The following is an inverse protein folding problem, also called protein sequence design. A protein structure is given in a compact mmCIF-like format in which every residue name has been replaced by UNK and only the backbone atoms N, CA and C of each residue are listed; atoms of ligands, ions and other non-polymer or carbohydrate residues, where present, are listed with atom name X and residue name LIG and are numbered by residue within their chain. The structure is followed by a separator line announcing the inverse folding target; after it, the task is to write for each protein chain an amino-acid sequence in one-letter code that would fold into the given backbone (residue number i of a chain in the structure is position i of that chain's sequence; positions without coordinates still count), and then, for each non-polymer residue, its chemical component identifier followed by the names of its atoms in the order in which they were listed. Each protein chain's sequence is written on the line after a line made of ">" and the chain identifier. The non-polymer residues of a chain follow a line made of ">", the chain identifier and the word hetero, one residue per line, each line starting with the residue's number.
data_IF_404883049449
#
_entry.id   IF_404883049449
#
_cell.length_a   1.000
_cell.length_b   1.000
_cell.length_c   1.000
_cell.angle_alpha   90.00
_cell.angle_beta   90.00
_cell.angle_gamma   90.00
#
_symmetry.space_group_name_H-M   'P 1'
#
loop_
_entity.id
_entity.type
_entity.pdbx_description
1 polymer ?
#
# COMPACT_ATOMS: atom_id res chain seq x y z
N UNK A 1 12.90 -31.95 -43.29
CA UNK A 1 12.91 -30.26 -42.92
C UNK A 1 11.67 -30.68 -41.32
N UNK A 2 12.51 -30.25 -40.34
CA UNK A 2 11.79 -30.34 -39.33
C UNK A 2 11.57 -28.89 -38.44
N UNK A 3 9.92 -29.17 -38.53
CA UNK A 3 8.96 -27.73 -38.27
C UNK A 3 9.16 -27.56 -36.68
N UNK A 4 9.39 -26.65 -36.39
CA UNK A 4 8.92 -26.74 -34.66
C UNK A 4 8.00 -25.72 -34.19
N UNK A 5 7.27 -26.15 -33.41
CA UNK A 5 6.18 -25.85 -31.68
C UNK A 5 5.10 -24.78 -32.69
N UNK A 6 3.92 -25.39 -32.42
CA UNK A 6 3.40 -24.20 -31.21
C UNK A 6 2.78 -24.98 -29.87
N UNK A 7 3.10 -24.21 -28.69
CA UNK A 7 2.65 -24.28 -27.07
C UNK A 7 1.33 -23.26 -26.93
N UNK A 8 0.17 -23.41 -27.05
CA UNK A 8 -0.40 -22.32 -26.40
C UNK A 8 -0.57 -22.17 -24.77
N UNK A 9 0.32 -20.77 -24.63
CA UNK A 9 0.19 -19.83 -23.65
C UNK A 9 -0.71 -20.08 -22.53
N UNK A 10 -0.32 -20.14 -21.49
CA UNK A 10 -0.87 -19.85 -19.61
C UNK A 10 -2.04 -18.51 -19.87
N UNK A 11 -3.10 -19.26 -19.19
CA UNK A 11 -4.08 -18.19 -18.63
C UNK A 11 -4.01 -18.85 -17.24
N UNK A 12 -3.63 -17.68 -15.99
CA UNK A 12 -4.56 -17.88 -14.84
C UNK A 12 -4.31 -17.22 -14.01
N UNK A 13 -4.56 -16.57 -12.87
CA UNK A 13 -4.66 -15.71 -12.01
C UNK A 13 -3.71 -14.47 -12.18
N UNK A 14 -4.01 -13.49 -12.35
CA UNK A 14 -3.81 -11.97 -11.46
C UNK A 14 -3.56 -12.20 -10.02
N UNK A 15 -2.42 -12.01 -9.60
CA UNK A 15 -1.97 -11.07 -8.41
C UNK A 15 -1.35 -9.97 -8.83
N UNK A 16 -1.35 -9.45 -7.98
CA UNK A 16 -0.77 -7.85 -7.85
C UNK A 16 0.26 -7.90 -8.00
N UNK A 17 1.06 -7.04 -9.21
CA UNK A 17 2.34 -6.92 -9.70
C UNK A 17 2.67 -6.17 -8.64
N UNK A 18 4.09 -6.61 -8.13
CA UNK A 18 4.80 -5.21 -7.28
C UNK A 18 5.59 -5.31 -8.62
N UNK A 19 5.66 -4.04 -9.26
CA UNK A 19 5.61 -4.02 -10.40
C UNK A 19 7.04 -4.16 -11.38
N UNK A 20 7.14 -5.41 -12.01
CA UNK A 20 8.33 -5.35 -13.22
C UNK A 20 9.88 -5.54 -13.05
N UNK A 21 10.44 -5.75 -12.36
CA UNK A 21 11.52 -5.46 -12.18
C UNK A 21 12.57 -3.92 -12.62
N UNK A 22 11.50 -3.18 -11.66
CA UNK A 22 12.23 -1.41 -11.77
C UNK A 22 12.47 -1.22 -10.55
N UNK A 23 13.84 -0.85 -10.71
CA UNK A 23 14.69 -0.91 -8.96
C UNK A 23 15.09 0.67 -9.23
N UNK A 24 14.32 1.76 -8.33
CA UNK A 24 14.94 2.77 -7.66
C UNK A 24 16.44 2.80 -7.05
N UNK A 25 17.46 3.38 -7.94
CA UNK A 25 18.98 2.98 -7.28
C UNK A 25 19.48 5.00 -6.72
N UNK A 26 20.47 5.03 -5.82
CA UNK A 26 20.82 5.94 -5.89
C UNK A 26 22.37 6.03 -5.72
N UNK A 27 23.22 7.08 -6.41
CA UNK A 27 24.16 7.54 -6.07
C UNK A 27 24.28 8.94 -5.76
N UNK A 28 25.49 9.68 -4.88
CA UNK A 28 25.64 10.89 -4.48
C UNK A 28 24.48 11.11 -3.88
N UNK A 29 23.65 10.55 -3.38
CA UNK A 29 21.89 11.08 -2.82
C UNK A 29 20.85 11.22 -4.10
N UNK A 30 21.20 11.25 -5.20
CA UNK A 30 20.36 11.38 -6.37
C UNK A 30 20.02 9.63 -6.74
N UNK A 31 18.56 10.19 -6.88
CA UNK A 31 18.12 9.04 -7.58
C UNK A 31 18.02 8.74 -9.05
N UNK A 32 18.10 7.24 -9.54
CA UNK A 32 18.09 7.21 -11.09
C UNK A 32 16.91 5.75 -10.85
N UNK A 33 16.81 5.48 -12.27
CA UNK A 33 15.87 3.97 -12.00
C UNK A 33 16.59 2.95 -13.27
N UNK A 34 16.97 1.39 -13.08
CA UNK A 34 17.47 0.37 -13.39
C UNK A 34 16.58 -0.83 -13.69
N UNK A 35 16.66 -1.53 -14.49
CA UNK A 35 15.67 -2.48 -14.63
C UNK A 35 16.65 -3.44 -13.73
N UNK A 36 15.74 -4.92 -13.76
CA UNK A 36 16.73 -6.11 -13.15
C UNK A 36 18.02 -6.73 -13.68
N UNK A 37 17.91 -6.04 -15.09
CA UNK A 37 19.58 -6.88 -15.81
C UNK A 37 20.56 -6.11 -15.24
N UNK A 38 20.17 -4.79 -14.27
CA UNK A 38 20.80 -3.50 -14.09
C UNK A 38 21.37 -2.63 -14.78
N UNK A 39 20.70 -2.43 -16.06
CA UNK A 39 20.56 -1.37 -16.91
C UNK A 39 20.01 -0.18 -16.60
N UNK A 40 20.75 1.04 -16.77
CA UNK A 40 20.11 1.96 -16.30
C UNK A 40 19.13 2.43 -17.49
N UNK A 41 17.98 2.74 -16.79
CA UNK A 41 16.62 3.22 -17.43
C UNK A 41 16.39 4.95 -17.42
N UNK A 42 17.44 5.30 -16.04
CA UNK A 42 17.14 6.55 -15.95
C UNK A 42 18.51 7.52 -14.93
N UNK A 43 19.32 7.66 -15.81
CA UNK A 43 20.59 8.15 -14.43
C UNK A 43 20.03 9.05 -13.44
N UNK A 44 20.74 8.76 -12.51
CA UNK A 44 20.47 9.21 -10.83
C UNK A 44 20.69 11.27 -11.11
N UNK A 45 19.23 11.70 -11.20
CA UNK A 45 18.97 13.52 -11.04
C UNK A 45 17.98 13.60 -10.11
N UNK A 46 17.55 12.55 -9.71
CA UNK A 46 16.01 13.44 -9.15
C UNK A 46 16.49 13.29 -7.39
N UNK A 47 15.58 13.82 -6.37
CA UNK A 47 15.78 14.11 -5.32
C UNK A 47 15.48 12.51 -4.33
N UNK A 48 14.45 12.18 -5.51
CA UNK A 48 13.07 10.91 -4.91
C UNK A 48 12.92 10.46 -6.48
N UNK A 49 12.60 8.92 -6.28
CA UNK A 49 11.67 8.73 -7.25
C UNK A 49 10.30 7.38 -6.24
N UNK A 50 9.26 8.35 -6.02
CA UNK A 50 7.88 7.40 -5.29
C UNK A 50 7.67 6.27 -5.89
N UNK A 51 6.67 5.60 -5.24
CA UNK A 51 6.60 3.89 -5.75
C UNK A 51 5.58 4.51 -7.50
N UNK A 52 5.70 3.38 -8.76
CA UNK A 52 4.99 3.09 -9.70
C UNK A 52 3.24 3.03 -9.72
N UNK A 53 2.45 3.85 -9.88
CA UNK A 53 0.93 3.60 -10.40
C UNK A 53 0.98 3.42 -11.85
N UNK A 54 0.51 2.26 -11.83
CA UNK A 54 0.59 1.52 -13.16
C UNK A 54 1.95 1.57 -14.04
N UNK A 55 2.36 2.34 -15.12
CA UNK A 55 3.12 2.75 -15.76
C UNK A 55 4.59 3.96 -15.66
N UNK A 56 3.66 4.52 -14.10
CA UNK A 56 4.04 6.62 -14.38
C UNK A 56 4.60 6.10 -12.81
N UNK A 57 5.60 7.14 -12.24
CA UNK A 57 6.17 7.38 -11.25
C UNK A 57 6.47 8.97 -10.78
N UNK A 58 5.85 9.33 -9.69
CA UNK A 58 6.05 10.77 -9.22
C UNK A 58 7.94 10.68 -9.14
N UNK A 59 8.51 12.08 -9.54
CA UNK A 59 9.86 12.19 -8.96
C UNK A 59 9.90 13.37 -8.37
N UNK A 60 10.71 13.80 -7.67
CA UNK A 60 10.95 15.44 -6.87
C UNK A 60 12.65 15.82 -7.03
N UNK A 61 12.12 16.60 -7.28
CA UNK A 61 13.70 17.72 -7.20
C UNK A 61 13.47 19.59 -6.78
N UNK A 62 14.20 19.40 -5.54
CA UNK A 62 14.04 21.14 -5.59
C UNK A 62 12.45 21.51 -5.09
N UNK A 63 11.88 20.92 -4.20
CA UNK A 63 10.76 20.52 -3.77
C UNK A 63 9.58 20.49 -4.90
N UNK A 64 9.74 20.27 -5.91
CA UNK A 64 8.78 20.34 -6.72
C UNK A 64 8.75 18.66 -7.40
N UNK A 65 7.79 18.61 -8.34
CA UNK A 65 6.97 17.19 -8.25
C UNK A 65 7.00 17.21 -9.90
N UNK A 66 7.87 15.95 -10.73
CA UNK A 66 7.57 15.75 -12.08
C UNK A 66 7.16 14.51 -12.08
N UNK A 67 6.99 13.90 -13.40
CA UNK A 67 6.50 12.41 -13.64
C UNK A 67 7.48 11.96 -14.59
N UNK A 68 7.44 10.49 -14.32
CA UNK A 68 8.37 9.76 -15.35
C UNK A 68 7.37 8.06 -15.72
N UNK A 69 7.78 7.55 -17.09
CA UNK A 69 7.22 6.76 -17.39
C UNK A 69 8.89 5.57 -17.06
N UNK A 70 8.00 4.45 -16.76
CA UNK A 70 8.03 3.31 -16.35
C UNK A 70 9.79 2.44 -17.16
N UNK A 71 9.74 3.22 -18.13
CA UNK A 71 10.56 2.93 -19.34
C UNK A 71 12.04 4.05 -18.77
N UNK A 72 11.89 5.28 -17.92
CA UNK A 72 13.12 6.41 -17.41
C UNK A 72 12.58 7.17 -18.14
N UNK A 73 11.89 7.38 -19.24
CA UNK A 73 11.12 8.46 -19.60
C UNK A 73 10.78 9.81 -18.80
N UNK A 74 11.10 10.94 -18.91
CA UNK A 74 11.00 12.09 -18.15
C UNK A 74 9.48 12.08 -19.11
N UNK A 75 8.61 12.10 -18.29
CA UNK A 75 6.87 13.18 -19.21
C UNK A 75 6.75 14.23 -18.65
N UNK A 76 6.55 14.99 -17.61
CA UNK A 76 6.87 16.23 -17.28
C UNK A 76 7.92 16.46 -16.27
N UNK A 77 8.50 17.35 -15.99
CA UNK A 77 9.62 17.85 -15.62
C UNK A 77 9.02 18.80 -14.23
N UNK A 78 10.42 18.16 -13.64
CA UNK A 78 9.90 18.93 -11.76
C UNK A 78 9.54 20.28 -12.22
N UNK A 79 7.98 20.58 -12.11
CA UNK A 79 8.05 22.08 -12.23
C UNK A 79 6.98 22.34 -11.35
N UNK A 80 5.46 20.87 -10.81
CA UNK A 80 4.30 21.04 -10.44
C UNK A 80 4.60 20.87 -8.27
N UNK A 81 3.49 21.62 -7.56
CA UNK A 81 3.60 21.77 -6.64
C UNK A 81 3.34 20.21 -5.97
N UNK A 82 2.50 19.84 -6.76
CA UNK A 82 2.61 18.46 -6.27
C UNK A 82 1.85 17.87 -7.95
N UNK A 83 1.67 16.04 -7.51
CA UNK A 83 0.79 15.99 -8.37
C UNK A 83 -0.08 14.72 -7.34
N UNK A 84 -1.48 14.63 -7.11
CA UNK A 84 -1.85 14.17 -6.22
C UNK A 84 -2.89 12.50 -6.82
N UNK A 85 -2.91 12.69 -7.92
CA UNK A 85 -3.29 11.77 -8.53
C UNK A 85 -2.80 11.21 -10.02
N UNK A 86 -2.37 9.90 -10.29
CA UNK A 86 -1.99 9.39 -11.39
C UNK A 86 -3.31 8.04 -11.49
N UNK A 87 -4.31 8.32 -12.73
CA UNK A 87 -4.94 7.66 -13.14
C UNK A 87 -5.12 6.38 -13.92
N UNK A 88 -5.02 5.23 -13.58
CA UNK A 88 -5.14 4.06 -14.36
C UNK A 88 -4.70 4.04 -15.84
N UNK A 89 -5.46 5.36 -16.41
CA UNK A 89 -5.71 5.02 -18.05
C UNK A 89 -4.15 6.55 -18.30
N UNK A 90 -3.83 6.56 -17.38
CA UNK A 90 -2.35 7.23 -18.04
C UNK A 90 -2.86 9.21 -17.57
N UNK A 91 -3.89 9.24 -17.09
CA UNK A 91 -4.68 10.56 -16.94
C UNK A 91 -3.64 11.01 -15.58
N UNK A 92 -2.99 12.36 -15.64
CA UNK A 92 -2.68 12.62 -13.76
C UNK A 92 -3.18 14.27 -13.67
N UNK A 93 -3.26 14.72 -12.51
CA UNK A 93 -3.73 15.97 -12.01
C UNK A 93 -2.58 16.23 -11.20
N UNK A 94 -2.05 17.55 -12.17
CA UNK A 94 -1.03 18.07 -11.42
C UNK A 94 -1.17 19.84 -10.76
N UNK A 95 -1.50 20.10 -10.16
CA UNK A 95 -0.79 21.11 -9.29
C UNK A 95 0.43 21.83 -9.98
N UNK A 96 -0.33 23.18 -10.41
CA UNK A 96 0.72 24.66 -10.74
C UNK A 96 1.12 25.36 -10.03
N UNK A 97 2.21 25.52 -9.67
CA UNK A 97 2.22 27.08 -8.41
C UNK A 97 1.35 28.44 -9.28
N UNK A 98 0.84 29.02 -8.15
CA UNK A 98 -0.43 30.37 -7.89
C UNK A 98 -1.24 30.22 -9.53
N UNK A 99 -1.66 28.96 -10.15
CA UNK A 99 -2.75 28.83 -11.06
C UNK A 99 -3.71 27.82 -10.74
N UNK A 100 -3.86 26.77 -9.88
CA UNK A 100 -4.28 25.80 -9.71
C UNK A 100 -3.93 24.37 -10.03
N UNK A 101 -4.88 23.86 -10.51
CA UNK A 101 -5.00 21.96 -10.82
C UNK A 101 -5.14 22.22 -12.18
N UNK A 102 -4.69 21.08 -12.65
CA UNK A 102 -4.97 20.85 -14.28
C UNK A 102 -4.77 19.33 -14.59
N UNK A 103 -5.64 18.79 -15.79
CA UNK A 103 -5.15 17.54 -16.15
C UNK A 103 -4.06 17.11 -16.96
N UNK A 104 -3.34 16.42 -16.81
CA UNK A 104 -2.46 15.74 -17.90
C UNK A 104 -1.91 14.75 -18.53
N UNK A 105 -2.12 14.68 -19.88
CA UNK A 105 -1.99 13.90 -20.50
C UNK A 105 -0.78 12.82 -20.12
N UNK A 106 -0.21 11.97 -19.46
CA UNK A 106 1.06 11.55 -19.36
C UNK A 106 1.46 10.83 -20.62
N UNK A 107 0.49 9.75 -21.35
CA UNK A 107 1.03 9.40 -22.32
C UNK A 107 1.54 10.40 -23.45
N UNK A 108 1.00 11.50 -24.38
CA UNK A 108 1.25 12.62 -24.79
C UNK A 108 2.30 13.31 -24.51
N UNK A 109 2.52 13.82 -22.72
CA UNK A 109 3.27 14.74 -21.80
C UNK A 109 2.83 16.15 -22.39
N UNK A 110 1.80 16.61 -22.28
CA UNK A 110 1.10 17.84 -22.04
C UNK A 110 -0.20 17.61 -21.42
N UNK A 111 -0.78 18.91 -21.11
CA UNK A 111 -1.84 19.20 -20.94
C UNK A 111 -2.91 18.35 -21.51
N UNK A 112 -4.39 18.00 -20.88
CA UNK A 112 -5.13 17.40 -20.78
C UNK A 112 -6.26 18.76 -20.81
N UNK A 113 -7.14 19.02 -22.04
CA UNK A 113 -8.16 19.72 -22.02
C UNK A 113 -7.50 21.26 -21.90
N UNK A 114 -8.43 22.19 -22.02
CA UNK A 114 -7.73 23.64 -21.13
C UNK A 114 -7.98 23.97 -19.43
N UNK A 115 -9.32 23.22 -19.30
CA UNK A 115 -9.67 23.22 -18.05
C UNK A 115 -8.62 23.47 -16.67
N UNK A 116 -8.89 24.84 -16.02
CA UNK A 116 -8.21 24.81 -14.92
C UNK A 116 -9.04 25.06 -13.49
N UNK A 117 -8.57 24.22 -12.52
CA UNK A 117 -9.62 24.54 -11.35
C UNK A 117 -9.48 24.37 -10.16
N UNK A 118 -9.59 25.21 -8.99
CA UNK A 118 -9.23 25.28 -7.94
C UNK A 118 -8.54 24.62 -6.67
N UNK A 119 -10.01 23.65 -6.46
CA UNK A 119 -10.07 22.52 -5.81
C UNK A 119 -11.04 21.29 -5.96
N UNK A 120 -10.76 19.72 -5.04
CA UNK A 120 -11.58 19.47 -5.38
C UNK A 120 -12.42 19.28 -3.88
N UNK A 121 -13.74 19.28 -4.36
CA UNK A 121 -14.91 18.92 -3.51
C UNK A 121 -14.45 18.29 -2.09
N UNK A 122 -13.80 16.87 -2.41
CA UNK A 122 -13.79 15.82 -1.31
C UNK A 122 -12.27 15.33 -1.66
N UNK A 123 -12.32 14.44 -0.54
CA UNK A 123 -10.65 14.07 -0.73
C UNK A 123 -10.45 12.15 -1.64
N UNK A 124 -12.25 11.88 -2.28
CA UNK A 124 -11.98 11.16 -3.45
C UNK A 124 -12.93 11.89 -4.24
N UNK A 125 -12.39 12.44 -5.32
CA UNK A 125 -12.95 13.11 -6.21
C UNK A 125 -13.14 12.36 -7.65
N UNK A 126 -12.52 11.20 -7.58
CA UNK A 126 -12.54 10.40 -8.83
C UNK A 126 -13.69 9.57 -8.35
N UNK A 127 -14.38 9.45 -9.98
CA UNK A 127 -14.97 8.10 -9.55
C UNK A 127 -14.24 6.47 -10.00
N UNK A 128 -15.45 5.95 -9.12
CA UNK A 128 -14.89 4.52 -8.67
C UNK A 128 -13.61 3.67 -10.73
N UNK A 129 -14.97 4.35 -11.68
CA UNK A 129 -14.25 3.74 -12.69
C UNK A 129 -13.58 4.84 -13.37
N UNK A 130 -12.81 5.77 -12.81
CA UNK A 130 -11.77 6.94 -12.91
C UNK A 130 -12.21 7.89 -14.25
N UNK A 131 -13.41 7.55 -14.70
CA UNK A 131 -13.92 8.28 -16.14
C UNK A 131 -14.34 9.40 -15.77
N UNK A 132 -14.72 10.04 -14.49
CA UNK A 132 -15.13 11.26 -14.33
C UNK A 132 -14.27 12.16 -13.04
N UNK A 133 -13.83 12.95 -12.99
CA UNK A 133 -13.52 14.23 -11.94
C UNK A 133 -14.66 14.79 -11.37
N UNK A 134 -14.38 15.28 -9.85
CA UNK A 134 -15.63 16.19 -9.43
C UNK A 134 -14.37 17.33 -9.46
N UNK A 135 -14.53 18.66 -9.50
CA UNK A 135 -13.74 19.64 -9.65
C UNK A 135 -14.44 21.07 -9.24
N UNK A 136 -13.89 21.82 -8.52
CA UNK A 136 -14.26 23.24 -7.78
C UNK A 136 -13.28 24.15 -8.49
N UNK A 137 -14.44 25.31 -9.50
CA UNK A 137 -14.34 26.57 -9.67
C UNK A 137 -15.29 27.63 -9.57
N UNK A 138 -14.21 29.05 -9.18
CA UNK A 138 -15.67 30.04 -9.49
C UNK A 138 -16.92 29.67 -7.90
N UNK A 139 -16.49 28.72 -7.03
CA UNK A 139 -17.05 28.22 -5.74
C UNK A 139 -17.93 27.32 -6.32
N UNK A 140 -18.15 26.85 -7.14
CA UNK A 140 -19.80 25.40 -7.59
C UNK A 140 -18.42 24.11 -8.37
N UNK A 141 -19.01 23.49 -8.20
CA UNK A 141 -18.71 22.09 -8.54
C UNK A 141 -19.07 21.65 -9.92
N UNK A 142 -18.49 21.39 -10.68
CA UNK A 142 -18.20 20.53 -12.28
C UNK A 142 -17.95 18.98 -12.10
N UNK A 143 -18.05 18.19 -13.35
CA UNK A 143 -17.83 17.46 -13.96
C UNK A 143 -16.50 17.33 -14.63
N UNK A 144 -15.91 16.43 -14.67
CA UNK A 144 -14.98 16.35 -15.88
C UNK A 144 -14.65 14.93 -16.55
N UNK A 145 -14.68 14.97 -17.76
CA UNK A 145 -14.51 13.75 -18.21
C UNK A 145 -12.85 13.55 -18.39
N UNK A 146 -12.06 12.53 -17.64
CA UNK A 146 -10.74 12.21 -17.64
C UNK A 146 -9.64 11.93 -18.65
N UNK A 147 -10.42 11.49 -19.49
CA UNK A 147 -10.21 10.95 -21.06
C UNK A 147 -9.62 12.16 -22.27
N UNK A 148 -11.17 12.68 -21.48
CA UNK A 148 -10.79 14.20 -23.01
C UNK A 148 -11.04 15.57 -22.07
N UNK A 149 -10.29 15.87 -20.60
CA UNK A 149 -10.20 17.03 -19.63
C UNK A 149 -11.45 18.25 -20.25
N UNK A 150 -12.36 17.80 -20.53
CA UNK A 150 -13.93 18.66 -20.95
C UNK A 150 -14.88 18.47 -19.77
N UNK A 151 -15.20 19.58 -19.97
CA UNK A 151 -16.18 19.73 -18.31
C UNK A 151 -17.67 18.73 -19.08
N UNK A 152 -17.75 17.82 -18.42
CA UNK A 152 -19.06 17.34 -18.68
C UNK A 152 -20.41 17.94 -18.32
N UNK A 153 -21.88 17.28 -18.76
CA UNK A 153 -23.05 18.87 -18.65
C UNK A 153 -22.45 20.31 -19.10
N UNK A 154 -21.49 20.68 -19.56
CA UNK A 154 -20.86 22.05 -19.74
C UNK A 154 -20.79 23.24 -18.86
N UNK A 155 -21.49 23.35 -17.49
CA UNK A 155 -21.89 24.10 -16.76
C UNK A 155 -21.25 23.82 -15.15
N UNK A 156 -20.71 24.61 -14.23
CA UNK A 156 -20.49 24.37 -12.46
C UNK A 156 -21.71 24.90 -12.26
N UNK A 157 -22.48 23.54 -11.76
CA UNK A 157 -23.61 23.98 -11.39
C UNK A 157 -24.29 23.62 -9.81
N UNK A 158 -23.22 23.23 -9.25
CA UNK A 158 -23.59 22.46 -7.99
C UNK A 158 -22.66 22.38 -6.83
N UNK A 159 -23.56 22.84 -5.73
CA UNK A 159 -22.89 23.23 -4.46
C UNK A 159 -21.56 21.68 -4.11
N UNK A 160 -22.23 20.72 -4.34
CA UNK A 160 -21.18 19.64 -3.89
C UNK A 160 -21.84 18.41 -4.60
N UNK A 161 -20.76 17.35 -5.28
CA UNK A 161 -21.13 16.08 -5.93
C UNK A 161 -20.53 14.95 -5.16
N UNK A 162 -21.11 13.68 -5.06
CA UNK A 162 -20.76 12.35 -4.74
C UNK A 162 -21.26 11.74 -5.59
N UNK A 163 -20.04 10.95 -5.67
CA UNK A 163 -20.24 9.15 -7.06
C UNK A 163 -20.88 8.31 -6.17
N UNK A 164 -21.72 7.28 -6.58
CA UNK A 164 -22.29 5.93 -6.43
C UNK A 164 -20.74 5.43 -6.90
N UNK A 165 -20.95 4.63 -5.42
CA UNK A 165 -19.81 3.08 -5.84
C UNK A 165 -20.19 1.59 -6.24
N UNK A 166 -21.44 1.85 -6.34
CA UNK A 166 -21.85 0.89 -6.81
C UNK A 166 -21.90 0.57 -8.68
N UNK A 167 -21.44 -0.45 -8.89
CA UNK A 167 -20.92 -0.72 -9.95
C UNK A 167 -21.99 -0.30 -11.43
N UNK A 168 -23.39 -0.67 -10.77
CA UNK A 168 -24.02 -0.20 -11.88
C UNK A 168 -24.81 1.10 -11.97
N UNK A 169 -24.22 1.87 -11.04
CA UNK A 169 -24.52 3.38 -11.25
C UNK A 169 -23.31 4.36 -11.47
N UNK A 170 -22.07 3.92 -11.54
CA UNK A 170 -20.99 4.40 -11.41
C UNK A 170 -20.89 5.57 -12.57
N UNK A 171 -21.76 5.53 -13.27
CA UNK A 171 -22.07 6.71 -14.15
C UNK A 171 -23.36 7.73 -13.65
N UNK A 172 -23.36 7.51 -12.56
CA UNK A 172 -24.76 8.87 -12.03
C UNK A 172 -24.03 9.03 -11.02
N UNK A 173 -24.27 10.45 -10.36
CA UNK A 173 -24.18 11.26 -9.24
C UNK A 173 -24.82 11.37 -8.21
N UNK A 174 -24.39 12.08 -7.47
CA UNK A 174 -25.92 12.73 -6.19
C UNK A 174 -25.36 14.29 -6.54
N UNK A 175 -26.21 15.04 -6.79
CA UNK A 175 -25.50 16.46 -7.17
C UNK A 175 -26.26 17.43 -5.49
N UNK A 176 -25.40 18.51 -5.14
CA UNK A 176 -26.62 19.26 -4.77
C UNK A 176 -26.58 21.09 -5.10
N UNK A 177 -27.86 21.29 -4.59
CA UNK A 177 -27.97 22.63 -4.88
C UNK A 177 -28.52 23.40 -3.05
N UNK A 178 -27.82 24.48 -2.38
CA UNK A 178 -29.00 25.00 -1.48
C UNK A 178 -29.37 23.71 -0.42
N UNK A 179 -28.75 23.26 -0.83
CA UNK A 179 -28.95 21.98 0.61
C UNK A 179 -30.04 21.01 0.06
N UNK A 180 -30.53 20.90 -0.94
CA UNK A 180 -31.04 20.01 -1.59
C UNK A 180 -30.23 19.12 -2.43
N UNK A 181 -30.99 17.85 -2.81
CA UNK A 181 -29.90 16.62 -3.24
C UNK A 181 -31.01 16.44 -4.96
N UNK A 182 -30.09 15.72 -5.53
CA UNK A 182 -31.05 15.36 -6.90
C UNK A 182 -29.60 14.04 -7.24
N UNK A 183 -29.72 13.56 -8.50
CA UNK A 183 -28.86 12.72 -9.51
C UNK A 183 -29.19 13.18 -11.02
N UNK A 184 -28.00 13.10 -11.19
CA UNK A 184 -27.69 13.72 -12.57
C UNK A 184 -26.69 12.56 -12.96
N UNK A 185 -27.35 12.34 -14.68
CA UNK A 185 -25.50 11.37 -15.53
C UNK A 185 -24.66 12.14 -15.08
N UNK A 186 -23.56 11.41 -14.87
CA UNK A 186 -22.49 12.24 -14.62
C UNK A 186 -21.44 12.65 -16.03
N UNK A 187 -21.96 11.79 -17.41
CA UNK A 187 -21.27 12.07 -18.99
C UNK A 187 -21.73 13.12 -19.61
N UNK A 188 -23.32 13.63 -18.98
CA UNK A 188 -24.56 14.53 -19.55
C UNK A 188 -24.41 15.75 -19.11
N UNK A 189 -24.21 15.73 -17.63
CA UNK A 189 -24.59 16.27 -16.59
C UNK A 189 -26.30 16.28 -17.07
N UNK A 190 -27.15 15.86 -17.60
CA UNK A 190 -28.92 15.46 -17.46
C UNK A 190 -29.38 14.90 -16.31
N UNK A 191 -29.98 15.48 -15.69
CA UNK A 191 -30.85 15.90 -14.53
C UNK A 191 -31.62 14.14 -15.24
N UNK A 192 -31.79 13.23 -13.76
CA UNK A 192 -32.19 11.85 -13.66
C UNK A 192 -33.32 12.11 -12.63
N UNK A 193 -32.99 12.26 -11.28
CA UNK A 193 -33.94 13.31 -10.14
C UNK A 193 -33.58 15.05 -10.34
N UNK A 194 -34.73 15.38 -9.47
CA UNK A 194 -34.49 16.77 -9.68
C UNK A 194 -34.18 17.36 -8.29
N UNK A 195 -33.17 18.61 -8.09
CA UNK A 195 -32.57 18.81 -6.77
C UNK A 195 -33.74 19.43 -6.28
N UNK A 196 -34.22 18.43 -5.39
CA UNK A 196 -35.21 19.31 -4.36
C UNK A 196 -35.46 17.97 -2.73
N UNK A 197 -34.69 16.76 -3.07
CA UNK A 197 -34.53 15.97 -1.54
C UNK A 197 -34.15 16.51 -0.48
N UNK A 198 -34.24 16.12 0.65
CA UNK A 198 -33.42 16.56 1.36
C UNK A 198 -32.51 15.45 1.69
N UNK A 199 -32.27 14.33 0.85
CA UNK A 199 -31.25 13.36 0.88
C UNK A 199 -31.53 12.39 0.22
N UNK A 200 -30.42 11.49 -0.93
CA UNK A 200 -30.67 10.64 -2.18
C UNK A 200 -29.18 9.42 -1.20
N UNK A 201 -29.71 8.41 -1.58
CA UNK A 201 -28.68 7.14 -1.41
C UNK A 201 -29.19 6.39 -2.62
N UNK A 202 -28.13 5.61 -2.84
CA UNK A 202 -28.15 4.37 -3.36
C UNK A 202 -28.36 2.96 -2.20
N UNK A 203 -29.07 2.02 -2.68
CA UNK A 203 -29.86 0.69 -1.66
C UNK A 203 -30.05 -0.24 -2.62
N UNK A 204 -29.42 -1.19 -2.10
CA UNK A 204 -29.86 -2.33 -2.61
C UNK A 204 -30.78 -3.56 -2.04
N UNK A 205 -31.55 -3.69 -2.94
CA UNK A 205 -32.44 -5.38 -2.86
C UNK A 205 -31.62 -6.13 -3.16
N UNK A 206 -32.01 -7.58 -2.66
CA UNK A 206 -31.35 -8.91 -3.01
C UNK A 206 -30.96 -9.38 -4.59
N UNK A 207 -31.36 -8.10 -5.45
CA UNK A 207 -31.82 -8.15 -6.92
C UNK A 207 -31.14 -7.27 -7.62
N UNK A 208 -31.54 -5.92 -7.39
CA UNK A 208 -31.31 -4.37 -7.81
C UNK A 208 -31.21 -3.59 -7.11
N UNK A 209 -30.24 -3.06 -7.42
CA UNK A 209 -30.00 -1.31 -7.20
C UNK A 209 -31.33 -0.43 -7.45
N UNK A 210 -31.79 0.38 -6.21
CA UNK A 210 -32.49 1.85 -6.03
C UNK A 210 -32.41 2.73 -5.68
N UNK A 211 -32.60 4.27 -5.86
CA UNK A 211 -32.23 5.43 -5.49
C UNK A 211 -33.27 5.27 -4.40
N UNK A 212 -33.21 5.78 -3.38
CA UNK A 212 -33.98 6.10 -1.93
C UNK A 212 -33.85 7.34 -2.30
N UNK A 213 -34.72 8.91 -2.05
CA UNK A 213 -34.79 9.84 -1.80
C UNK A 213 -35.70 10.50 -0.34
N UNK A 214 -35.03 11.73 0.14
CA UNK A 214 -36.24 11.96 1.24
C UNK A 214 -36.80 12.87 0.93
N UNK A 215 -37.83 13.44 1.30
CA UNK A 215 -38.74 14.67 1.38
C UNK A 215 -39.09 15.34 2.48
N UNK A 216 -38.88 15.82 3.00
CA UNK A 216 -39.31 15.82 4.72
C UNK A 216 -39.62 14.39 5.41
N UNK A 217 -40.93 14.30 5.62
CA UNK A 217 -41.67 12.94 6.36
C UNK A 217 -41.10 11.70 4.99
N UNK A 218 -41.42 12.26 4.00
CA UNK A 218 -41.82 10.87 2.70
C UNK A 218 -40.12 10.96 2.38
N UNK A 219 -40.64 9.25 2.09
CA UNK A 219 -39.45 8.79 1.64
C UNK A 219 -40.32 8.59 0.07
N UNK A 220 -39.33 8.28 -0.80
CA UNK A 220 -39.80 7.68 -2.18
C UNK A 220 -38.30 6.90 -2.66
N UNK A 221 -38.89 5.95 -3.65
CA UNK A 221 -38.34 5.04 -4.31
C UNK A 221 -38.30 4.95 -5.54
N UNK A 222 -37.17 4.92 -6.03
CA UNK A 222 -36.85 5.28 -7.28
C UNK A 222 -36.21 4.06 -8.36
N UNK A 223 -35.99 3.42 -9.79
CA UNK A 223 -35.18 2.88 -9.78
C UNK A 223 -34.08 3.74 -10.59
N UNK A 224 -32.73 3.33 -10.89
CA UNK A 224 -31.30 3.65 -11.08
C UNK A 224 -32.01 4.90 -12.88
N UNK A 225 -33.03 4.57 -13.02
CA UNK A 225 -33.57 5.19 -14.07
C UNK A 225 -33.98 6.80 -14.27
N UNK A 226 -34.43 6.93 -12.56
CA UNK A 226 -35.04 7.90 -12.36
C UNK A 226 -36.88 7.73 -12.23
N UNK A 227 -36.65 6.40 -12.69
CA UNK A 227 -38.69 5.86 -13.27
C UNK A 227 -38.71 5.67 -11.62
N UNK A 228 -39.94 5.79 -10.93
CA UNK A 228 -40.61 5.31 -9.74
C UNK A 228 -40.75 3.96 -9.67
N UNK A 229 -40.02 3.51 -8.21
CA UNK A 229 -39.41 1.73 -8.58
C UNK A 229 -41.11 0.76 -8.66
N UNK A 230 -41.26 -0.24 -9.19
CA UNK A 230 -42.23 -0.48 -9.24
C UNK A 230 -42.67 -1.21 -8.09
N UNK A 231 -44.47 -0.96 -7.88
CA UNK A 231 -44.90 -0.96 -6.37
C UNK A 231 -44.81 -2.64 -6.02
N UNK A 232 -44.71 -3.64 -6.47
CA UNK A 232 -43.98 -4.96 -6.24
C UNK A 232 -42.42 -4.86 -5.45
N UNK A 233 -41.79 -4.33 -5.60
CA UNK A 233 -40.17 -4.06 -4.97
C UNK A 233 -40.17 -2.75 -4.39
N UNK A 234 -41.57 -1.93 -4.02
CA UNK A 234 -41.62 -0.73 -3.02
C UNK A 234 -41.60 -1.53 -1.70
N UNK A 235 -42.40 -2.29 -1.39
CA UNK A 235 -42.81 -2.98 -0.19
C UNK A 235 -41.20 -3.45 0.36
N UNK A 236 -40.55 -4.46 -0.48
CA UNK A 236 -39.37 -5.40 -0.28
C UNK A 236 -38.01 -3.65 0.33
N UNK A 237 -38.14 -3.05 -0.18
CA UNK A 237 -37.15 -1.80 -0.35
C UNK A 237 -37.56 -0.93 0.86
N UNK A 238 -38.85 -0.84 1.29
CA UNK A 238 -39.29 -0.14 2.43
C UNK A 238 -38.90 -1.09 3.85
N UNK A 239 -39.26 -2.55 3.40
CA UNK A 239 -38.39 -3.49 4.61
C UNK A 239 -37.15 -3.39 4.98
N UNK A 240 -36.42 -3.41 3.83
CA UNK A 240 -35.16 -3.60 4.20
C UNK A 240 -34.89 -2.18 4.48
N UNK A 241 -35.17 -0.93 3.97
CA UNK A 241 -34.99 0.61 5.34
C UNK A 241 -35.23 0.55 6.55
N UNK A 242 -36.84 0.01 6.78
CA UNK A 242 -37.07 0.19 8.39
C UNK A 242 -36.06 -0.73 8.87
N UNK A 243 -35.59 -2.14 8.52
CA UNK A 243 -34.78 -2.57 9.43
C UNK A 243 -33.35 -2.45 9.70
N UNK A 244 -33.05 -1.56 8.41
CA UNK A 244 -31.62 -0.92 8.44
C UNK A 244 -30.99 0.44 9.28
N UNK A 245 -32.60 1.29 9.45
CA UNK A 245 -32.57 2.01 10.38
C UNK A 245 -33.16 1.86 11.71
N UNK A 246 -33.59 0.61 12.03
CA UNK A 246 -33.97 -0.20 13.24
C UNK A 246 -32.51 -0.21 14.00
N UNK A 247 -31.94 0.33 15.27
CA UNK A 247 -31.27 0.03 16.00
C UNK A 247 -30.43 -1.40 16.07
N UNK A 248 -30.00 -1.80 15.43
CA UNK A 248 -29.43 -2.80 15.71
C UNK A 248 -28.60 -2.86 16.95
N UNK A 249 -28.88 -3.63 17.63
CA UNK A 249 -28.13 -4.03 19.08
C UNK A 249 -26.97 -4.86 18.26
N UNK A 250 -25.91 -3.69 18.60
CA UNK A 250 -24.42 -4.41 18.37
C UNK A 250 -24.40 -4.93 19.48
N UNK A 251 -25.01 -6.60 19.52
CA UNK A 251 -24.07 -7.92 20.48
C UNK A 251 -22.83 -7.50 19.67
N UNK A 252 -22.25 -6.49 20.32
CA UNK A 252 -20.31 -6.50 20.57
C UNK A 252 -20.24 -8.08 20.95
N UNK A 253 -20.39 -9.07 19.96
CA UNK A 253 -19.50 -10.35 20.06
C UNK A 253 -18.51 -9.73 21.20
N UNK A 254 -18.40 -10.12 22.05
CA UNK A 254 -17.08 -10.26 23.05
C UNK A 254 -16.22 -10.99 22.11
N UNK A 255 -15.31 -10.69 21.81
CA UNK A 255 -14.11 -11.23 21.17
C UNK A 255 -13.34 -11.99 22.66
N UNK A 256 -14.35 -13.22 22.99
CA UNK A 256 -13.94 -14.13 23.99
C UNK A 256 -12.82 -14.91 22.37
N UNK A 257 -11.98 -14.46 21.89
CA UNK A 257 -10.99 -14.83 21.53
C UNK A 257 -9.75 -14.67 22.88
N UNK A 258 -9.91 -16.12 23.48
CA UNK A 258 -8.62 -16.55 24.62
C UNK A 258 -6.85 -15.71 23.93
N UNK A 259 -6.69 -14.29 24.18
CA UNK A 259 -5.40 -14.33 24.34
C UNK A 259 -4.79 -15.25 25.03
N UNK A 260 -4.02 -16.18 24.39
CA UNK A 260 -2.94 -17.24 25.05
C UNK A 260 -1.96 -16.50 25.30
N UNK A 261 -1.88 -15.34 26.29
CA UNK A 261 -0.44 -14.58 26.46
C UNK A 261 0.46 -15.51 27.82
N UNK A 262 0.63 -16.45 27.17
CA UNK A 262 0.78 -17.60 28.79
C UNK A 262 2.04 -18.24 27.76
N UNK A 263 2.79 -17.77 27.41
CA UNK A 263 4.60 -18.67 27.09
C UNK A 263 5.29 -18.02 26.71
N UNK A 264 6.24 -17.22 27.36
CA UNK A 264 7.28 -16.75 27.05
C UNK A 264 9.31 -16.92 27.32
N UNK A 265 9.46 -17.24 26.52
CA UNK A 265 11.21 -17.81 26.97
C UNK A 265 12.23 -16.69 27.95
N UNK A 266 12.65 -16.91 29.01
CA UNK A 266 13.45 -16.75 29.88
C UNK A 266 15.18 -16.88 29.61
N UNK A 267 15.60 -16.12 30.02
CA UNK A 267 17.55 -15.81 30.01
C UNK A 267 17.65 -15.78 31.23
N UNK A 268 17.89 -16.44 31.51
CA UNK A 268 18.87 -16.42 33.44
C UNK A 268 19.98 -16.63 33.40
N UNK A 269 20.96 -15.81 33.78
CA UNK A 269 22.29 -15.72 34.19
C UNK A 269 23.10 -16.72 35.69
N UNK A 270 23.06 -17.79 35.71
CA UNK A 270 23.56 -18.74 36.62
C UNK A 270 25.21 -18.09 37.07
N UNK A 271 25.51 -17.76 36.25
CA UNK A 271 27.13 -17.32 36.57
C UNK A 271 28.10 -16.92 35.76
N UNK A 272 29.48 -17.41 35.59
CA UNK A 272 30.47 -16.88 34.56
C UNK A 272 30.51 -17.00 33.37
N UNK A 273 29.55 -17.68 33.10
CA UNK A 273 29.00 -18.87 32.07
C UNK A 273 28.43 -19.52 31.25
N UNK A 274 27.65 -19.85 33.04
CA UNK A 274 26.53 -20.62 32.57
C UNK A 274 25.09 -19.78 32.94
N UNK A 275 24.18 -20.22 31.88
CA UNK A 275 22.83 -19.89 31.78
C UNK A 275 21.53 -21.05 31.85
N UNK A 276 20.17 -20.65 32.24
CA UNK A 276 19.27 -21.01 32.16
C UNK A 276 18.23 -20.49 31.41
N UNK A 277 17.78 -21.35 30.37
CA UNK A 277 16.99 -20.40 29.20
C UNK A 277 15.66 -21.42 29.71
N UNK A 278 14.41 -20.72 29.90
CA UNK A 278 13.40 -21.51 30.64
C UNK A 278 12.19 -21.27 29.58
N UNK A 279 11.35 -21.72 28.95
CA UNK A 279 9.97 -21.92 28.71
C UNK A 279 9.31 -21.97 29.62
N UNK A 280 8.30 -20.41 29.95
CA UNK A 280 7.55 -20.73 31.06
C UNK A 280 6.02 -20.33 30.80
N UNK A 281 4.94 -20.52 31.64
CA UNK A 281 3.89 -19.77 31.52
C UNK A 281 3.46 -19.20 32.70
N UNK A 282 3.31 -17.94 32.35
CA UNK A 282 3.35 -16.85 33.64
C UNK A 282 1.97 -16.25 33.55
N UNK A 283 0.90 -16.15 33.24
CA UNK A 283 -0.29 -16.20 33.49
C UNK A 283 -0.64 -15.78 35.58
N UNK A 284 -2.05 -15.07 35.21
CA UNK A 284 -2.14 -13.65 36.67
C UNK A 284 -2.11 -15.10 37.44
N UNK A 285 -2.31 -16.38 37.49
CA UNK A 285 -2.49 -16.92 39.15
C UNK A 285 -1.85 -18.12 39.19
N UNK A 286 -0.75 -18.36 38.49
CA UNK A 286 0.22 -19.52 38.66
C UNK A 286 1.50 -19.79 37.89
N UNK A 287 2.77 -18.88 37.98
CA UNK A 287 3.85 -19.25 36.88
C UNK A 287 4.19 -20.56 37.04
N UNK A 288 3.99 -21.40 35.35
CA UNK A 288 4.69 -22.44 35.31
C UNK A 288 5.45 -22.74 34.56
N UNK A 289 6.83 -23.56 34.80
CA UNK A 289 8.15 -23.80 33.48
C UNK A 289 7.31 -24.73 32.95
N UNK A 290 7.27 -24.89 31.75
CA UNK A 290 7.32 -25.96 30.45
C UNK A 290 8.37 -26.86 30.51
N UNK A 291 9.51 -25.64 29.89
CA UNK A 291 10.52 -26.19 29.50
C UNK A 291 11.83 -25.61 29.85
N UNK A 292 13.43 -26.34 30.05
CA UNK A 292 13.89 -25.80 30.40
C UNK A 292 15.64 -26.20 30.10
N UNK A 293 16.60 -25.93 30.17
CA UNK A 293 17.89 -25.81 29.44
C UNK A 293 18.92 -25.16 30.15
N UNK A 294 20.12 -25.87 31.22
CA UNK A 294 21.12 -25.60 31.28
C UNK A 294 22.14 -25.16 30.23
N UNK A 295 22.81 -23.87 29.82
CA UNK A 295 23.66 -23.22 28.73
C UNK A 295 25.19 -22.98 29.46
N UNK A 296 26.11 -23.42 28.85
CA UNK A 296 27.54 -23.15 29.10
C UNK A 296 28.45 -22.61 28.05
N UNK A 297 29.26 -22.03 28.75
CA UNK A 297 30.67 -21.66 27.55
C UNK A 297 30.02 -20.62 26.94
N UNK A 298 29.03 -19.75 26.85
CA UNK A 298 28.88 -18.27 26.14
C UNK A 298 28.77 -17.13 27.49
N UNK A 299 29.68 -15.97 26.95
CA UNK A 299 30.28 -14.68 27.49
C UNK A 299 28.46 -13.78 27.60
N UNK A 300 27.56 -14.12 27.06
CA UNK A 300 26.27 -13.64 26.40
C UNK A 300 25.16 -14.42 25.73
N UNK A 301 23.81 -14.36 26.66
CA UNK A 301 22.69 -14.98 26.17
C UNK A 301 21.85 -13.76 25.74
N UNK A 302 21.09 -13.36 24.95
CA UNK A 302 20.11 -12.11 24.52
C UNK A 302 19.51 -12.18 24.05
N UNK A 303 17.96 -11.78 23.86
CA UNK A 303 16.57 -11.92 22.69
C UNK A 303 17.13 -11.75 21.58
N UNK A 304 16.84 -12.07 20.53
CA UNK A 304 17.41 -11.87 19.25
C UNK A 304 15.55 -11.40 18.68
N UNK A 305 14.21 -12.08 18.81
CA UNK A 305 13.38 -11.55 18.47
C UNK A 305 12.43 -11.98 19.54
N UNK A 306 11.09 -12.20 20.04
CA UNK A 306 9.98 -12.43 20.28
C UNK A 306 8.71 -12.09 20.17
N UNK A 307 7.52 -13.00 19.33
CA UNK A 307 6.91 -12.59 19.04
C UNK A 307 5.68 -13.58 19.89
N UNK A 308 4.85 -12.99 20.84
CA UNK A 308 3.84 -14.01 21.57
C UNK A 308 2.99 -14.67 20.97
N UNK A 309 2.96 -13.76 20.07
CA UNK A 309 1.24 -14.52 19.08
C UNK A 309 1.94 -15.71 18.04
N UNK A 310 3.32 -16.04 17.76
CA UNK A 310 3.77 -16.33 16.39
C UNK A 310 3.13 -18.34 17.50
N UNK A 311 2.33 -19.09 17.10
CA UNK A 311 2.00 -20.38 17.08
C UNK A 311 2.93 -21.30 17.37
N UNK A 312 4.03 -21.39 16.09
CA UNK A 312 5.15 -21.56 16.21
C UNK A 312 6.64 -20.87 16.08
N UNK A 313 6.89 -21.46 17.70
CA UNK A 313 8.02 -21.23 18.28
C UNK A 313 9.44 -22.13 17.80
N UNK A 314 10.36 -21.40 17.30
CA UNK A 314 11.43 -21.03 18.53
C UNK A 314 11.89 -19.79 18.22
N UNK A 315 12.13 -19.14 19.46
CA UNK A 315 12.76 -17.76 19.70
C UNK A 315 14.06 -18.08 19.40
N UNK A 316 14.54 -17.24 18.82
CA UNK A 316 16.02 -17.46 18.47
C UNK A 316 16.63 -16.33 19.18
N UNK A 317 17.75 -17.07 20.42
CA UNK A 317 18.33 -16.34 21.04
C UNK A 317 20.36 -16.01 20.31
N UNK A 318 20.34 -14.82 20.82
CA UNK A 318 21.64 -14.27 20.07
C UNK A 318 22.59 -14.98 21.45
N UNK A 319 23.05 -15.92 20.73
CA UNK A 319 24.96 -16.04 21.83
C UNK A 319 26.18 -15.62 21.58
N UNK A 320 26.79 -15.10 22.26
CA UNK A 320 28.17 -14.60 21.95
C UNK A 320 28.93 -15.70 22.87
N UNK A 321 30.54 -15.79 22.19
CA UNK A 321 31.47 -16.57 22.80
C UNK A 321 32.53 -16.13 22.09
N UNK A 322 33.68 -15.29 22.82
CA UNK A 322 35.18 -15.39 23.06
C UNK A 322 34.57 -13.89 22.04
N UNK A 323 34.10 -12.99 21.99
CA UNK A 323 33.68 -11.80 21.23
C UNK A 323 33.07 -12.21 19.58
N UNK A 324 32.47 -13.76 19.60
CA UNK A 324 31.78 -13.79 17.91
C UNK A 324 30.44 -14.01 18.84
N UNK A 325 29.68 -13.65 18.10
CA UNK A 325 28.07 -13.41 17.67
C UNK A 325 27.64 -14.62 16.79
N UNK A 326 26.66 -14.97 17.31
CA UNK A 326 25.56 -15.92 16.42
C UNK A 326 24.25 -16.65 17.11
N UNK A 327 23.53 -17.66 16.60
CA UNK A 327 22.55 -17.66 16.91
C UNK A 327 22.03 -19.20 17.45
N UNK A 328 21.63 -19.48 18.40
CA UNK A 328 21.42 -20.81 19.20
C UNK A 328 19.74 -20.99 18.99
N UNK A 329 18.97 -22.15 19.08
CA UNK A 329 17.59 -22.42 19.99
C UNK A 329 17.85 -22.70 21.26
N UNK A 330 17.08 -23.16 22.16
CA UNK A 330 16.47 -22.90 22.95
C UNK A 330 16.99 -24.42 23.77
N UNK A 331 17.87 -25.51 22.63
CA UNK A 331 18.20 -26.40 23.45
C UNK A 331 20.41 -26.69 23.18
N UNK A 332 20.48 -24.69 22.88
CA UNK A 332 21.91 -24.44 22.76
C UNK A 332 22.53 -25.19 21.22
N UNK A 333 21.74 -25.47 20.55
CA UNK A 333 22.20 -25.77 19.34
C UNK A 333 23.01 -25.16 18.62
N UNK A 334 23.51 -24.81 17.70
CA UNK A 334 23.79 -23.59 17.20
C UNK A 334 23.41 -23.63 16.00
N UNK A 335 22.69 -22.59 15.21
CA UNK A 335 21.62 -22.56 14.09
C UNK A 335 22.71 -21.61 13.29
N UNK A 336 23.16 -20.59 13.36
CA UNK A 336 23.87 -19.15 13.03
C UNK A 336 25.17 -19.61 13.51
N UNK A 337 26.73 -19.86 12.84
CA UNK A 337 28.05 -19.83 13.54
C UNK A 337 27.96 -18.25 14.13
N UNK A 338 29.03 -18.93 15.39
CA UNK A 338 29.53 -18.02 15.95
C UNK A 338 31.20 -17.31 15.42
N UNK A 339 30.49 -16.49 14.94
CA UNK A 339 31.83 -15.88 13.52
C UNK A 339 31.50 -14.46 13.27
N UNK A 340 30.58 -13.78 13.93
CA UNK A 340 30.16 -13.15 13.76
C UNK A 340 30.72 -11.56 14.56
N UNK A 341 30.43 -10.38 14.29
CA UNK A 341 31.07 -9.61 15.53
C UNK A 341 29.94 -9.26 16.29
N UNK A 342 28.71 -8.98 15.49
CA UNK A 342 27.30 -9.15 16.09
C UNK A 342 26.06 -9.69 14.94
N UNK A 343 24.94 -9.71 15.22
CA UNK A 343 23.57 -10.17 15.06
C UNK A 343 22.55 -9.73 16.07
N UNK A 344 22.13 -9.02 14.83
CA UNK A 344 20.60 -8.32 15.16
C UNK A 344 19.83 -8.47 14.38
N UNK A 345 18.21 -8.47 14.96
CA UNK A 345 16.78 -8.21 14.23
C UNK A 345 16.78 -7.04 13.73
N UNK A 346 15.98 -7.03 12.93
CA UNK A 346 15.51 -6.07 12.37
C UNK A 346 13.94 -5.70 12.25
N UNK A 347 13.51 -4.52 12.25
CA UNK A 347 11.80 -4.30 12.15
C UNK A 347 11.43 -3.87 10.82
N UNK A 348 10.73 -4.01 10.15
CA UNK A 348 10.02 -3.13 9.30
C UNK A 348 9.79 -1.79 9.68
N UNK A 349 8.91 -0.84 8.94
CA UNK A 349 8.94 0.47 9.25
C UNK A 349 7.05 0.44 10.07
N UNK A 350 6.86 -1.17 10.42
CA UNK A 350 5.21 -0.72 11.17
C UNK A 350 5.50 -2.15 12.46
N UNK A 351 7.02 -2.29 12.66
CA UNK A 351 7.11 -3.21 13.82
C UNK A 351 7.17 -4.48 13.47
N UNK A 352 7.25 -4.91 12.22
CA UNK A 352 7.23 -6.47 12.08
C UNK A 352 8.47 -7.41 11.44
N UNK A 353 8.55 -8.28 11.71
CA UNK A 353 9.69 -9.37 11.23
C UNK A 353 10.39 -8.51 9.56
N UNK A 354 11.65 -8.25 9.68
CA UNK A 354 11.43 -8.30 8.29
C UNK A 354 13.05 -8.76 7.69
N UNK A 355 13.87 -8.87 8.49
CA UNK A 355 15.64 -9.75 8.32
C UNK A 355 15.85 -9.76 9.83
N UNK A 356 17.13 -10.89 9.69
CA UNK A 356 18.07 -10.78 10.72
C UNK A 356 19.78 -10.29 9.80
N UNK A 357 20.72 -8.94 10.79
CA UNK A 357 21.44 -8.67 10.09
C UNK A 357 22.44 -9.46 10.84
N UNK A 358 23.28 -9.72 10.21
CA UNK A 358 24.93 -10.43 10.01
C UNK A 358 25.83 -9.52 9.92
N UNK A 359 26.89 -9.17 11.24
CA UNK A 359 27.99 -8.06 11.23
C UNK A 359 29.36 -8.84 11.16
N UNK A 360 30.05 -8.67 10.17
CA UNK A 360 31.65 -8.93 10.12
C UNK A 360 32.60 -8.20 9.82
N UNK A 361 33.67 -7.65 9.70
CA UNK A 361 34.47 -7.13 9.63
C UNK A 361 33.98 -5.26 8.88
N UNK A 362 32.87 -4.89 9.72
CA UNK A 362 32.18 -3.30 9.30
C UNK A 362 31.45 -3.69 8.17
N UNK A 363 30.91 -5.05 7.94
CA UNK A 363 30.11 -5.82 6.78
C UNK A 363 28.83 -6.31 7.09
N UNK A 364 27.62 -5.90 6.48
CA UNK A 364 26.86 -6.51 7.06
C UNK A 364 26.44 -7.50 5.82
N UNK A 365 25.66 -8.56 6.46
CA UNK A 365 24.88 -9.67 5.45
C UNK A 365 23.32 -9.88 6.43
N UNK A 366 23.16 -10.76 5.51
CA UNK A 366 21.46 -10.88 5.70
C UNK A 366 21.01 -12.33 5.63
N UNK A 367 20.20 -12.75 6.68
CA UNK A 367 19.55 -13.59 6.78
C UNK A 367 18.08 -13.75 6.45
N UNK A 368 17.25 -14.75 6.25
CA UNK A 368 16.01 -14.36 6.36
C UNK A 368 15.12 -14.61 7.84
N UNK A 369 14.17 -13.95 8.43
CA UNK A 369 13.70 -13.42 9.43
C UNK A 369 13.03 -14.73 10.34
N UNK A 370 12.69 -15.58 9.23
CA UNK A 370 11.84 -16.71 9.29
C UNK A 370 12.55 -18.29 10.00
N UNK A 371 13.29 -18.47 8.74
CA UNK A 371 14.01 -19.81 9.14
C UNK A 371 15.73 -19.54 8.85
N UNK A 372 16.32 -18.32 9.07
CA UNK A 372 17.79 -17.77 9.14
C UNK A 372 18.57 -18.34 8.00
N UNK A 373 17.88 -19.07 6.78
CA UNK A 373 19.03 -18.69 5.28
C UNK A 373 19.34 -18.00 5.18
N UNK A 374 20.88 -17.97 4.29
CA UNK A 374 21.30 -16.89 4.27
C UNK A 374 20.86 -16.26 2.84
N UNK A 375 20.50 -15.27 3.06
CA UNK A 375 20.65 -14.23 1.17
C UNK A 375 21.15 -13.42 1.24
N UNK A 376 22.31 -13.32 1.87
CA UNK A 376 23.63 -12.52 1.50
C UNK A 376 24.33 -12.77 2.29
N UNK A 377 25.49 -13.05 2.17
CA UNK A 377 27.01 -13.06 3.90
C UNK A 377 27.33 -11.59 3.59
N UNK A 378 28.33 -10.89 4.62
CA UNK A 378 28.89 -9.82 4.75
C UNK A 378 29.23 -9.18 3.93
N UNK A 379 28.91 -8.27 3.17
CA UNK A 379 29.36 -7.80 2.10
C UNK A 379 28.60 -5.83 1.85
N UNK A 380 27.24 -6.12 2.34
CA UNK A 380 26.75 -4.62 2.58
C UNK A 380 27.64 -4.16 3.50
N UNK A 381 27.25 -2.45 3.52
CA UNK A 381 27.18 -1.57 3.84
C UNK A 381 26.45 -1.04 4.94
N UNK A 382 24.88 -1.37 4.45
CA UNK A 382 23.93 -1.48 5.66
C UNK A 382 23.08 -2.27 4.85
N UNK A 383 21.60 -2.53 5.59
CA UNK A 383 20.53 -2.14 5.61
C UNK A 383 19.55 -1.23 5.40
N UNK A 384 18.51 -0.39 5.08
CA UNK A 384 18.00 0.47 4.81
C UNK A 384 16.95 0.58 5.34
N UNK A 385 16.28 -0.27 4.45
CA UNK A 385 14.71 -0.17 4.77
C UNK A 385 14.38 -1.57 3.97
N UNK A 386 12.77 -2.00 4.26
CA UNK A 386 12.02 -2.91 3.33
C UNK A 386 10.79 -2.54 2.95
N UNK A 387 10.80 -3.14 1.24
CA UNK A 387 10.01 -2.74 0.61
C UNK A 387 9.21 -4.09 0.26
N UNK A 388 8.46 -4.24 1.13
CA UNK A 388 7.42 -5.28 1.18
C UNK A 388 6.41 -5.70 -0.07
N UNK A 389 6.06 -4.86 -0.85
CA UNK A 389 5.43 -4.68 -2.19
C UNK A 389 6.38 -5.34 -2.80
N UNK A 390 7.27 -4.76 -3.31
CA UNK A 390 8.66 -5.82 -4.25
C UNK A 390 9.45 -6.99 -3.54
N UNK A 391 8.88 -7.44 -2.45
CA UNK A 391 10.04 -8.12 -2.07
C UNK A 391 11.53 -8.50 -1.60
N UNK A 392 11.58 -6.64 -1.10
CA UNK A 392 12.98 -6.48 -1.43
C UNK A 392 13.67 -5.83 -0.18
N UNK A 393 14.85 -5.86 -0.17
CA UNK A 393 15.36 -4.83 0.93
C UNK A 393 16.13 -3.62 -0.11
N UNK A 394 15.81 -2.60 0.48
CA UNK A 394 16.82 -1.53 0.42
C UNK A 394 17.86 -1.34 1.13
N UNK A 395 19.18 -1.66 0.76
CA UNK A 395 20.48 -1.50 0.82
C UNK A 395 21.59 -0.53 0.33
N UNK A 396 22.46 -0.35 1.04
CA UNK A 396 23.80 0.24 0.59
C UNK A 396 24.71 -0.68 0.48
N UNK A 397 25.35 -0.22 -0.82
CA UNK A 397 26.91 -1.21 -0.54
C UNK A 397 28.19 -0.56 -0.13
N UNK A 398 29.10 -1.19 -0.48
CA UNK A 398 30.40 -0.30 0.31
C UNK A 398 30.67 0.90 -0.33
N UNK A 399 30.67 1.02 -1.74
CA UNK A 399 31.31 2.16 -2.38
C UNK A 399 30.07 3.43 -2.44
N UNK A 400 29.08 3.14 -1.41
CA UNK A 400 28.06 4.26 -1.15
C UNK A 400 27.05 4.33 -1.94
N UNK A 401 26.88 3.47 -2.74
CA UNK A 401 25.32 3.66 -3.28
C UNK A 401 24.32 2.54 -3.33
N UNK A 402 23.35 2.95 -3.25
CA UNK A 402 21.91 2.57 -2.42
C UNK A 402 21.11 2.16 -3.49
N UNK A 403 20.71 0.95 -3.37
CA UNK A 403 19.58 0.48 -4.53
C UNK A 403 18.72 -0.78 -3.69
N UNK A 404 18.21 -1.70 -4.26
CA UNK A 404 17.57 -2.61 -3.77
C UNK A 404 18.00 -4.25 -3.94
N UNK A 405 18.22 -5.06 -3.18
CA UNK A 405 18.47 -6.72 -3.00
C UNK A 405 17.23 -7.27 -2.50
N UNK A 406 16.80 -8.14 -3.64
CA UNK A 406 15.71 -8.74 -3.66
C UNK A 406 15.92 -10.56 -2.45
N UNK A 407 14.34 -10.29 -1.92
CA UNK A 407 14.52 -11.13 -0.99
C UNK A 407 14.46 -13.24 -0.81
N UNK A 408 14.69 -12.71 -1.88
CA UNK A 408 14.50 -14.30 -2.62
C UNK A 408 15.66 -14.88 -3.15
N UNK A 409 16.06 -14.22 -4.13
CA UNK A 409 17.75 -14.03 -4.48
C UNK A 409 18.96 -13.78 -4.03
N UNK A 410 18.76 -13.03 -3.15
CA UNK A 410 19.83 -12.11 -2.59
C UNK A 410 20.44 -11.39 -3.62
N UNK A 411 19.84 -10.76 -5.02
CA UNK A 411 20.53 -10.29 -5.85
C UNK A 411 20.20 -8.86 -5.52
N UNK A 412 21.72 -8.06 -6.29
CA UNK A 412 21.09 -6.81 -5.89
C UNK A 412 21.41 -5.54 -7.30
N UNK A 413 20.50 -4.87 -7.60
CA UNK A 413 19.59 -4.85 -8.42
C UNK A 413 20.69 -2.81 -8.50
N UNK A 414 22.09 -2.67 -8.50
CA UNK A 414 22.48 -1.51 -8.67
C UNK A 414 23.40 -1.56 -9.77
N UNK A 415 23.31 -0.51 -10.90
CA UNK A 415 24.10 -0.60 -12.11
C UNK A 415 25.35 -0.51 -11.84
N UNK A 416 25.81 -1.73 -12.65
CA UNK A 416 27.98 -1.85 -12.14
C UNK A 416 28.16 -2.23 -10.99
N UNK A 417 26.97 -2.53 -9.99
CA UNK A 417 27.37 -3.80 -8.90
C UNK A 417 28.02 -5.01 -9.52
N UNK A 418 29.04 -5.28 -9.00
CA UNK A 418 29.84 -6.69 -8.82
C UNK A 418 29.72 -7.46 -7.59
N UNK A 419 29.68 -8.71 -7.43
CA UNK A 419 29.67 -9.31 -5.96
C UNK A 419 31.50 -9.47 -5.23
#
# INVERSE_FOLDING_TARGET
>A
MKTFYFLPVLFVSLWCKAQNGLYPYAVKSQWGLTNKNRAVLLEPQFDSIHPFEGDYARVESGKKVGLIHRTGKVVFSCSFNDIPYILSNGTAIGRVPAKGYVLLDAKAGKQLGSLVFEAFPHQAPVSPGENFLAVKKEGKVGIVNTATGELAGKKFAYDDVEFFYEAELKDKIIVSVEEKYGVADAATGNEILPVKYDEVEARYTAKHPFIRAVSGETISYFEISGKPLAKEFEKTARSEDEDYTAPKASVFEKETEGRTRDRDVYITKLGNDKWLLSLENRGFRKAQVLDSTEIKGYTALEYLSYNPAEKKFPTKIKAVKDNKAGIIDLKGKVIVPLIYDNVKYREDNIGRYACVETFLGGKVGVLRADDLTEMKKPVLKAVLDEDKARNALLVQVQSGEVGYMDKTTGEIFIPGYKE
#
